data_IF_303311831968
#
_entry.id   IF_303311831968
#
_cell.length_a   1.000
_cell.length_b   1.000
_cell.length_c   1.000
_cell.angle_alpha   90.00
_cell.angle_beta   90.00
_cell.angle_gamma   90.00
#
_symmetry.space_group_name_H-M   'P 1'
#
loop_
_entity.id
_entity.type
_entity.pdbx_description
1 polymer ?
#
# COMPACT_ATOMS: atom_id res chain seq x y z
N UNK A 1 -20.45 15.20 2.26
CA UNK A 1 -19.25 15.19 0.90
C UNK A 1 -19.23 14.24 1.08
N UNK A 2 -18.99 12.81 -0.06
CA UNK A 2 -19.11 11.46 0.08
C UNK A 2 -17.92 11.05 -0.27
N UNK A 3 -17.21 10.25 0.62
CA UNK A 3 -15.99 9.97 0.19
C UNK A 3 -16.28 8.73 -1.13
N UNK A 4 -15.52 9.06 -2.50
CA UNK A 4 -15.29 8.22 -3.17
C UNK A 4 -14.16 7.26 -3.19
N UNK A 5 -14.58 5.54 -3.79
CA UNK A 5 -13.90 4.26 -3.16
C UNK A 5 -14.33 3.84 -4.70
N UNK A 6 -13.08 3.71 -5.46
CA UNK A 6 -12.60 2.62 -6.46
C UNK A 6 -12.10 1.26 -6.30
N UNK A 7 -12.00 0.12 -6.82
CA UNK A 7 -11.79 -0.93 -7.21
C UNK A 7 -10.32 -0.50 -7.96
N UNK A 8 -8.87 -0.54 -7.98
CA UNK A 8 -8.21 -1.33 -9.10
C UNK A 8 -8.43 -2.52 -9.10
N UNK A 9 -7.58 -2.12 -11.13
CA UNK A 9 -7.95 -3.22 -11.88
C UNK A 9 -7.08 -4.59 -10.84
N UNK A 10 -7.03 -5.96 -11.24
CA UNK A 10 -6.34 -6.46 -10.97
C UNK A 10 -5.96 -7.69 -9.58
N UNK A 11 -5.33 -8.34 -9.52
CA UNK A 11 -5.19 -9.27 -8.34
C UNK A 11 -3.94 -9.25 -7.53
N UNK A 12 -3.96 -8.75 -6.27
CA UNK A 12 -2.27 -7.93 -5.56
C UNK A 12 -1.99 -9.43 -4.75
N UNK A 13 -0.91 -9.62 -4.82
CA UNK A 13 -0.36 -10.61 -3.37
C UNK A 13 0.67 -9.44 -2.45
N UNK A 14 0.53 -9.79 -1.20
CA UNK A 14 1.15 -9.67 -0.47
C UNK A 14 2.22 -10.49 0.32
N UNK A 15 3.85 -10.04 0.25
CA UNK A 15 4.89 -10.70 0.52
C UNK A 15 5.50 -9.72 1.59
N UNK A 16 6.11 -10.74 2.45
CA UNK A 16 7.16 -10.27 3.63
C UNK A 16 8.44 -11.27 3.46
N UNK A 17 9.28 -10.59 3.70
CA UNK A 17 10.80 -10.85 3.44
C UNK A 17 11.23 -10.45 5.09
N UNK A 18 12.49 -11.32 5.60
CA UNK A 18 13.34 -10.76 6.81
C UNK A 18 14.15 -9.97 6.31
N UNK A 19 14.75 -8.83 7.41
CA UNK A 19 15.47 -8.15 6.87
C UNK A 19 17.16 -8.79 6.74
N UNK A 20 17.56 -9.96 6.91
CA UNK A 20 18.40 -10.47 6.79
C UNK A 20 18.84 -11.25 5.57
N UNK A 21 17.59 -11.71 4.75
CA UNK A 21 17.01 -11.73 3.32
C UNK A 21 17.21 -10.42 2.18
N UNK A 22 17.02 -9.07 3.00
CA UNK A 22 17.00 -8.59 1.82
C UNK A 22 17.67 -8.25 0.89
N UNK A 23 18.98 -8.12 1.12
CA UNK A 23 19.86 -7.68 0.17
C UNK A 23 20.05 -9.15 -0.82
N UNK A 24 19.84 -10.38 -0.60
CA UNK A 24 19.55 -11.60 -1.35
C UNK A 24 17.94 -11.36 -2.12
N UNK A 25 17.42 -10.43 -1.90
CA UNK A 25 16.16 -10.37 -2.53
C UNK A 25 16.03 -8.90 -3.07
N UNK A 26 17.14 -8.11 -2.72
CA UNK A 26 17.03 -6.43 -3.89
C UNK A 26 16.83 -6.73 -4.93
N UNK A 27 17.50 -7.75 -5.60
CA UNK A 27 17.29 -7.70 -7.21
C UNK A 27 15.95 -7.51 -7.49
N UNK A 28 14.92 -8.78 -7.30
CA UNK A 28 13.36 -9.24 -7.42
C UNK A 28 12.96 -7.66 -7.18
N UNK A 29 13.47 -7.19 -6.29
CA UNK A 29 12.79 -5.90 -5.16
C UNK A 29 12.74 -4.46 -6.67
N UNK A 30 14.52 -4.75 -7.18
CA UNK A 30 14.50 -3.60 -8.04
C UNK A 30 13.65 -4.17 -9.41
N UNK A 31 13.79 -5.43 -9.39
CA UNK A 31 12.87 -5.49 -10.65
C UNK A 31 11.38 -5.35 -11.17
N UNK A 32 10.83 -5.20 -9.39
CA UNK A 32 9.63 -4.72 -9.65
C UNK A 32 9.03 -3.39 -9.77
N UNK A 33 10.11 -2.44 -8.95
CA UNK A 33 10.39 -1.22 -9.20
C UNK A 33 10.42 -0.59 -10.79
N UNK A 34 10.90 -1.42 -11.26
CA UNK A 34 11.25 -0.83 -12.63
C UNK A 34 10.41 -1.39 -13.62
N UNK A 35 9.20 -0.66 -14.13
CA UNK A 35 8.34 -1.12 -15.47
C UNK A 35 8.85 -1.71 -16.40
N UNK A 36 9.77 -3.00 -16.39
CA UNK A 36 10.22 -3.71 -17.09
C UNK A 36 9.64 -4.97 -17.25
N UNK A 37 9.10 -5.10 -18.62
CA UNK A 37 8.29 -6.78 -18.61
C UNK A 37 9.28 -7.44 -18.91
N UNK A 38 10.54 -7.22 -19.99
CA UNK A 38 11.50 -7.89 -20.49
C UNK A 38 12.11 -9.04 -19.19
N UNK A 39 12.42 -9.88 -19.58
CA UNK A 39 13.51 -10.86 -19.04
C UNK A 39 14.96 -10.88 -19.80
N UNK A 40 15.69 -10.46 -19.49
CA UNK A 40 16.84 -10.30 -19.75
C UNK A 40 17.64 -12.29 -20.88
N UNK A 41 17.01 -12.82 -20.22
CA UNK A 41 16.81 -14.40 -20.85
C UNK A 41 16.32 -14.14 -21.91
N UNK A 42 15.47 -13.57 -22.75
CA UNK A 42 14.76 -13.65 -23.86
C UNK A 42 15.36 -14.57 -25.18
N UNK A 43 16.56 -14.30 -24.58
CA UNK A 43 17.35 -15.81 -25.82
C UNK A 43 16.92 -17.59 -25.32
N UNK A 44 15.89 -17.64 -26.15
CA UNK A 44 15.47 -18.97 -26.45
C UNK A 44 14.26 -19.30 -26.10
N UNK A 45 13.30 -19.18 -27.34
CA UNK A 45 11.82 -19.77 -27.24
C UNK A 45 11.05 -19.80 -26.68
N UNK A 46 11.38 -19.54 -25.09
CA UNK A 46 9.96 -19.21 -24.58
C UNK A 46 9.36 -18.10 -24.45
N UNK A 47 7.90 -18.36 -24.14
CA UNK A 47 7.15 -17.18 -24.35
C UNK A 47 7.47 -16.56 -23.18
N UNK A 48 8.02 -14.77 -23.57
CA UNK A 48 8.06 -14.16 -22.44
C UNK A 48 6.54 -14.00 -21.92
N UNK A 49 6.83 -14.64 -20.37
CA UNK A 49 5.37 -14.27 -19.77
C UNK A 49 4.95 -12.66 -19.48
N UNK A 50 3.89 -12.38 -20.73
CA UNK A 50 3.71 -10.83 -20.03
C UNK A 50 3.33 -10.96 -19.10
N UNK A 51 4.21 -9.56 -17.87
CA UNK A 51 3.91 -9.58 -16.52
C UNK A 51 2.38 -8.50 -16.62
N UNK A 52 1.61 -8.74 -16.38
CA UNK A 52 0.60 -8.21 -16.16
C UNK A 52 0.57 -7.17 -14.57
N UNK A 53 -0.65 -6.09 -14.91
CA UNK A 53 -0.55 -5.68 -13.58
C UNK A 53 0.43 -4.32 -14.10
N UNK A 54 0.93 -3.96 -14.89
CA UNK A 54 1.24 -2.51 -15.83
C UNK A 54 0.06 -2.19 -16.91
N UNK A 55 0.11 -0.88 -17.11
CA UNK A 55 -0.73 0.08 -17.98
C UNK A 55 -0.20 -0.07 -19.17
N UNK A 56 -1.07 0.58 -20.44
CA UNK A 56 -0.33 0.52 -21.57
C UNK A 56 0.83 1.72 -21.93
N UNK A 57 0.88 1.92 -20.52
CA UNK A 57 1.95 2.95 -20.30
C UNK A 57 3.08 2.67 -20.04
N UNK A 58 3.16 1.53 -19.18
CA UNK A 58 4.05 1.07 -18.52
C UNK A 58 4.04 1.21 -16.97
N UNK A 59 2.87 1.91 -16.41
CA UNK A 59 2.78 2.10 -15.34
C UNK A 59 2.02 0.92 -14.31
N UNK A 60 2.44 0.65 -12.97
CA UNK A 60 1.82 -0.18 -12.06
C UNK A 60 0.16 0.16 -11.85
N UNK A 61 -0.74 -0.75 -11.73
CA UNK A 61 -2.25 -0.40 -10.74
C UNK A 61 -1.71 -0.19 -9.83
N UNK A 62 -1.06 -1.20 -9.02
CA UNK A 62 -0.76 -0.55 -7.52
C UNK A 62 0.43 -1.54 -7.17
N UNK A 63 1.51 -0.96 -6.76
CA UNK A 63 2.71 -1.43 -6.38
C UNK A 63 3.13 -0.55 -5.02
N UNK A 64 3.15 -1.64 -3.50
CA UNK A 64 3.72 -0.66 -2.21
C UNK A 64 5.21 -1.98 -1.72
N UNK A 65 6.20 -1.00 -1.89
CA UNK A 65 7.11 -1.22 -1.02
C UNK A 65 7.54 -0.57 0.26
N UNK A 66 7.62 -1.35 0.99
CA UNK A 66 7.90 -0.81 2.12
C UNK A 66 9.12 -1.60 3.27
N UNK A 67 9.69 -1.11 3.62
CA UNK A 67 10.82 -1.25 4.02
C UNK A 67 11.11 -0.50 5.75
N UNK A 68 10.60 -1.27 6.67
CA UNK A 68 10.78 -1.13 8.24
C UNK A 68 11.98 -1.28 9.18
N UNK A 69 11.95 -1.13 10.32
CA UNK A 69 13.08 -1.65 11.05
C UNK A 69 12.69 -3.10 11.26
N UNK A 70 11.45 -3.55 11.12
CA UNK A 70 11.25 -4.83 11.62
C UNK A 70 11.36 -5.93 10.42
N UNK A 71 11.07 -5.32 8.93
CA UNK A 71 10.80 -6.27 7.57
C UNK A 71 10.77 -5.40 6.37
N UNK A 72 10.76 -6.17 5.04
CA UNK A 72 10.29 -5.81 3.92
C UNK A 72 9.05 -6.67 3.71
N UNK A 73 8.09 -5.52 3.25
CA UNK A 73 6.60 -6.03 2.96
C UNK A 73 6.50 -5.73 1.64
N UNK A 74 6.30 -6.03 0.29
CA UNK A 74 5.56 -5.88 -0.47
C UNK A 74 4.01 -6.25 -1.25
N UNK A 75 3.79 -4.92 -1.91
CA UNK A 75 2.18 -5.40 -2.24
C UNK A 75 2.65 -5.38 -3.31
N UNK A 76 2.14 -6.16 -4.45
CA UNK A 76 1.91 -6.10 -5.85
C UNK A 76 1.82 -7.37 -6.82
N UNK A 77 1.03 -6.78 -7.94
CA UNK A 77 0.43 -7.45 -8.97
C UNK A 77 0.95 -8.73 -8.89
N UNK A 78 -0.30 -10.02 -8.46
CA UNK A 78 -0.01 -11.43 -8.83
C UNK A 78 1.06 -12.15 -9.54
N UNK A 79 1.20 -11.44 -10.89
CA UNK A 79 2.17 -11.77 -11.57
C UNK A 79 3.29 -11.49 -10.75
N UNK A 80 3.28 -10.89 -10.57
CA UNK A 80 5.38 -10.43 -10.44
C UNK A 80 5.16 -11.09 -9.10
N UNK A 81 4.38 -11.62 -8.22
CA UNK A 81 4.91 -12.65 -7.38
C UNK A 81 5.43 -13.97 -7.84
N UNK A 82 4.55 -14.73 -8.27
CA UNK A 82 4.83 -15.42 -8.88
C UNK A 82 5.68 -15.56 -10.07
N UNK A 83 5.73 -14.53 -10.85
CA UNK A 83 7.18 -14.83 -12.02
C UNK A 83 8.09 -14.21 -11.60
N UNK A 84 8.73 -13.16 -10.24
CA UNK A 84 9.29 -12.42 -9.96
C UNK A 84 9.90 -13.01 -8.71
N UNK A 85 9.05 -12.92 -7.61
CA UNK A 85 9.75 -13.38 -6.12
C UNK A 85 9.82 -15.08 -5.96
N UNK A 86 8.59 -15.79 -6.57
CA UNK A 86 8.87 -17.16 -6.44
C UNK A 86 10.33 -18.09 -6.88
N UNK A 87 10.63 -17.65 -8.28
CA UNK A 87 11.80 -18.15 -8.85
C UNK A 87 12.91 -17.42 -7.64
N UNK A 88 12.95 -16.41 -7.39
CA UNK A 88 14.10 -15.92 -6.65
C UNK A 88 13.82 -16.44 -5.11
N UNK A 89 12.48 -17.02 -4.62
CA UNK A 89 12.67 -17.70 -3.04
C UNK A 89 12.84 -19.14 -3.34
N UNK A 90 12.83 -19.69 -4.76
CA UNK A 90 13.35 -21.05 -4.67
C UNK A 90 14.12 -21.73 -5.12
N UNK A 91 15.13 -19.88 -5.43
CA UNK A 91 16.78 -20.47 -5.78
C UNK A 91 17.83 -19.90 -3.84
N UNK A 92 16.55 -19.31 -2.85
CA UNK A 92 17.49 -19.61 -1.47
C UNK A 92 17.34 -20.95 -0.89
N UNK A 93 18.16 -21.23 -0.14
CA UNK A 93 18.64 -22.44 0.66
C UNK A 93 17.11 -22.61 1.19
N UNK A 94 16.70 -23.94 1.62
CA UNK A 94 15.54 -24.76 1.49
C UNK A 94 14.74 -23.85 3.41
N UNK A 95 15.62 -23.49 4.22
CA UNK A 95 15.60 -22.93 4.93
C UNK A 95 15.31 -21.36 5.75
N UNK A 96 16.40 -20.85 4.56
CA UNK A 96 16.06 -19.78 4.22
C UNK A 96 14.67 -19.15 3.37
N UNK A 97 14.65 -20.08 2.58
CA UNK A 97 13.19 -19.74 1.74
C UNK A 97 11.77 -19.90 2.72
N UNK A 98 12.06 -20.50 3.62
CA UNK A 98 10.38 -21.03 4.36
C UNK A 98 10.48 -19.40 5.08
N UNK A 99 11.35 -18.66 5.36
CA UNK A 99 11.43 -17.32 6.81
C UNK A 99 10.77 -16.48 5.86
N UNK A 100 10.39 -16.44 4.45
CA UNK A 100 9.95 -14.98 3.38
C UNK A 100 8.07 -16.23 2.87
N UNK A 101 7.22 -15.12 3.29
CA UNK A 101 6.10 -15.38 3.26
C UNK A 101 5.39 -15.27 2.22
N UNK A 102 4.97 -15.22 1.21
CA UNK A 102 4.18 -15.03 0.39
C UNK A 102 2.21 -15.26 0.43
N UNK A 103 1.30 -14.58 0.60
CA UNK A 103 0.28 -14.52 1.26
C UNK A 103 -0.56 -15.78 0.35
N UNK A 104 -1.22 -16.85 0.46
CA UNK A 104 -1.83 -17.77 -0.14
C UNK A 104 -3.56 -16.90 -0.82
N UNK A 105 -3.89 -15.63 0.03
CA UNK A 105 -4.71 -15.17 -0.54
C UNK A 105 -4.34 -14.06 -1.45
N UNK A 106 -5.07 -13.42 -2.43
CA UNK A 106 -4.95 -12.43 -3.14
C UNK A 106 -5.81 -11.47 -2.21
N UNK A 107 -5.54 -10.55 -2.71
CA UNK A 107 -6.32 -8.77 -2.46
C UNK A 107 -6.91 -8.46 -3.53
N UNK A 108 -7.89 -7.26 -3.36
CA UNK A 108 -8.37 -6.18 -4.19
C UNK A 108 -8.10 -5.15 -3.60
N UNK A 109 -7.13 -4.02 -4.88
CA UNK A 109 -7.01 -3.02 -3.58
C UNK A 109 -8.14 -1.94 -4.24
N UNK A 110 -8.41 -1.28 -2.95
CA UNK A 110 -10.07 -0.19 -2.96
C UNK A 110 -8.76 1.28 -3.08
N UNK A 111 -8.90 1.90 -4.11
CA UNK A 111 -8.61 3.74 -3.76
C UNK A 111 -9.56 4.94 -3.04
N UNK A 112 -9.37 5.20 -2.34
CA UNK A 112 -10.24 6.30 -1.60
C UNK A 112 -9.68 7.71 -1.68
N UNK A 113 -10.86 8.78 -2.59
CA UNK A 113 -10.45 10.08 -2.54
C UNK A 113 -11.59 10.76 -1.91
N UNK A 114 -10.68 10.83 -0.67
CA UNK A 114 -11.54 11.90 0.36
C UNK A 114 -11.26 13.45 0.65
N UNK A 115 -11.94 14.17 0.02
CA UNK A 115 -11.88 15.60 -0.38
C UNK A 115 -12.49 16.34 1.27
N UNK A 116 -11.73 16.97 1.66
CA UNK A 116 -12.19 17.62 3.11
C UNK A 116 -12.26 16.98 4.37
N UNK A 117 -12.26 15.81 4.71
CA UNK A 117 -12.13 15.05 5.95
C UNK A 117 -10.24 15.49 6.36
N UNK A 118 -10.73 15.45 7.86
CA UNK A 118 -9.34 15.08 8.53
C UNK A 118 -8.43 14.05 8.82
N UNK A 119 -7.51 13.21 8.49
CA UNK A 119 -6.65 12.31 8.07
C UNK A 119 -6.89 11.26 9.28
N UNK A 120 -7.38 11.46 10.34
CA UNK A 120 -7.82 10.90 11.32
C UNK A 120 -8.76 10.26 11.18
N UNK A 121 -10.24 11.26 10.39
CA UNK A 121 -11.45 10.86 10.64
C UNK A 121 -12.36 10.09 8.99
N UNK A 122 -10.91 10.45 8.26
CA UNK A 122 -10.83 9.56 6.97
C UNK A 122 -10.75 7.94 7.20
N UNK A 123 -9.30 8.05 7.88
CA UNK A 123 -8.84 6.41 8.48
C UNK A 123 -10.21 5.80 9.19
N UNK A 124 -11.01 6.47 9.84
CA UNK A 124 -12.39 5.88 10.70
C UNK A 124 -13.46 5.56 10.02
N UNK A 125 -13.81 6.60 8.94
CA UNK A 125 -15.35 6.51 8.31
C UNK A 125 -14.67 5.30 7.11
N UNK A 126 -13.66 5.04 6.90
CA UNK A 126 -13.39 3.87 5.73
C UNK A 126 -13.41 2.58 6.36
N UNK A 127 -12.41 2.43 7.09
CA UNK A 127 -12.60 1.35 8.06
C UNK A 127 -13.35 0.59 9.10
N UNK A 128 -14.31 1.46 9.67
CA UNK A 128 -15.19 1.23 10.23
C UNK A 128 -16.44 -0.03 9.94
N UNK A 129 -17.16 0.43 8.27
CA UNK A 129 -17.65 -0.26 8.02
C UNK A 129 -17.05 -2.13 7.60
N UNK A 130 -15.93 -1.86 7.37
CA UNK A 130 -14.99 -3.59 7.02
C UNK A 130 -15.07 -4.13 8.21
N UNK A 131 -14.77 -3.48 9.22
CA UNK A 131 -14.14 -3.93 10.44
C UNK A 131 -15.35 -4.54 10.86
N UNK A 132 -17.06 -3.64 11.22
CA UNK A 132 -17.93 -3.75 11.63
C UNK A 132 -18.57 -5.35 10.57
N UNK A 133 -17.99 -5.15 9.51
CA UNK A 133 -18.34 -6.84 8.24
C UNK A 133 -17.50 -7.82 9.07
N UNK A 134 -16.78 -7.44 9.54
CA UNK A 134 -15.12 -8.76 10.15
C UNK A 134 -14.46 -9.33 8.74
N UNK A 135 -13.75 -7.94 8.01
CA UNK A 135 -13.29 -8.17 6.68
C UNK A 135 -11.85 -7.19 7.29
N UNK A 136 -11.28 -8.63 6.96
CA UNK A 136 -9.46 -7.99 7.48
C UNK A 136 -8.48 -7.27 6.14
N UNK A 137 -8.28 -6.27 6.76
CA UNK A 137 -7.64 -5.39 6.35
C UNK A 137 -6.45 -4.61 6.60
N UNK A 138 -5.81 -4.55 5.09
CA UNK A 138 -4.34 -3.31 5.23
C UNK A 138 -4.53 -1.74 4.84
N UNK A 139 -4.13 -0.94 5.39
CA UNK A 139 -4.61 0.28 4.65
C UNK A 139 -3.15 1.01 4.97
N UNK A 140 -3.41 2.04 3.68
CA UNK A 140 -2.28 2.20 3.50
C UNK A 140 -2.16 3.90 2.94
N UNK A 141 -1.71 4.81 3.69
CA UNK A 141 -1.75 6.21 3.78
C UNK A 141 -0.62 7.14 2.48
N UNK A 142 -1.22 7.14 1.59
CA UNK A 142 -0.16 8.12 0.78
C UNK A 142 -0.04 9.03 0.62
N UNK A 143 0.50 10.25 -0.55
CA UNK A 143 0.68 11.09 -0.27
C UNK A 143 -0.51 12.25 -0.95
N UNK A 144 -1.37 11.41 -2.06
CA UNK A 144 -2.51 11.53 -2.52
C UNK A 144 -4.24 11.20 -2.33
N UNK A 145 -3.68 9.34 -2.04
CA UNK A 145 -4.76 8.57 -1.53
C UNK A 145 -4.60 7.53 -0.84
N UNK A 146 -5.48 7.36 0.36
CA UNK A 146 -5.64 5.99 0.83
C UNK A 146 -5.67 4.80 0.19
N UNK A 147 -5.28 3.84 0.20
CA UNK A 147 -5.69 2.59 -0.26
C UNK A 147 -5.78 1.33 0.76
N UNK A 148 -6.67 1.16 0.30
CA UNK A 148 -7.02 -0.34 1.01
C UNK A 148 -7.32 -1.51 0.55
N UNK A 149 -6.21 -2.48 0.91
CA UNK A 149 -6.32 -4.25 0.44
C UNK A 149 -6.92 -4.67 1.50
N UNK A 150 -7.88 -5.67 0.65
CA UNK A 150 -9.37 -6.24 0.85
C UNK A 150 -9.40 -7.88 0.21
N UNK A 151 -9.23 -9.40 0.99
CA UNK A 151 -9.32 -10.30 0.31
C UNK A 151 -10.28 -10.16 -0.81
N UNK A 152 -9.76 -11.28 -1.93
CA UNK A 152 -10.40 -11.01 -3.19
C UNK A 152 -11.40 -11.65 -3.19
N UNK A 153 -11.91 -12.78 -2.15
CA UNK A 153 -13.47 -13.73 -1.76
C UNK A 153 -14.04 -12.34 -1.09
N UNK A 154 -13.82 -11.67 -0.42
CA UNK A 154 -14.70 -10.81 0.16
C UNK A 154 -15.38 -9.61 -0.31
N UNK A 155 -14.69 -9.55 -1.72
CA UNK A 155 -14.90 -8.19 -2.76
C UNK A 155 -16.71 -8.28 -2.20
N UNK A 156 -17.98 -8.70 -2.16
CA UNK A 156 -19.34 -8.57 -2.28
C UNK A 156 -19.80 -7.98 -1.52
N UNK A 157 -18.87 -9.08 0.30
CA UNK A 157 -19.09 -8.21 1.30
C UNK A 157 -18.46 -6.78 1.44
N UNK A 158 -17.92 -6.74 1.12
CA UNK A 158 -17.09 -5.19 1.08
C UNK A 158 -17.52 -4.03 -0.01
N UNK A 159 -18.36 -4.87 -0.62
CA UNK A 159 -19.41 -3.50 -1.47
C UNK A 159 -20.76 -3.22 -1.02
N UNK A 160 -21.12 -4.61 -0.28
CA UNK A 160 -22.03 -4.23 0.73
C UNK A 160 -22.08 -3.55 1.92
N UNK A 161 -20.84 -3.57 2.49
CA UNK A 161 -20.73 -2.95 3.88
C UNK A 161 -20.44 -1.34 3.69
N UNK A 162 -19.73 -1.16 2.50
CA UNK A 162 -19.03 0.38 2.19
C UNK A 162 -20.66 0.86 1.74
N UNK A 163 -21.37 0.12 0.24
CA UNK A 163 -23.05 1.06 0.63
C UNK A 163 -24.25 1.21 1.26
N UNK A 164 -23.99 0.10 2.67
CA UNK A 164 -24.42 0.53 4.13
C UNK A 164 -24.68 1.50 4.49
N UNK A 165 -23.07 2.15 4.16
CA UNK A 165 -22.38 3.13 5.14
C UNK A 165 -22.61 4.85 4.21
N UNK A 166 -23.25 4.33 3.10
CA UNK A 166 -23.17 5.72 2.13
C UNK A 166 -22.19 5.85 0.98
N UNK A 167 -21.25 5.47 1.06
CA UNK A 167 -20.35 5.27 0.28
C UNK A 167 -20.50 5.42 -1.61
N UNK A 168 -19.95 6.14 -2.26
CA UNK A 168 -20.13 5.79 -3.53
C UNK A 168 -19.45 4.98 -4.64
N UNK A 169 -19.58 3.81 -5.11
CA UNK A 169 -18.66 3.15 -5.69
C UNK A 169 -18.06 3.61 -6.73
N UNK A 170 -17.35 4.57 -7.19
CA UNK A 170 -16.80 4.98 -8.93
C UNK A 170 -16.94 3.16 -9.98
N UNK A 171 -17.83 3.85 -10.95
CA UNK A 171 -17.61 2.25 -11.55
C UNK A 171 -16.20 2.77 -12.79
N UNK A 172 -15.58 1.66 -12.19
CA UNK A 172 -14.59 1.14 -13.06
C UNK A 172 -15.47 -0.60 -13.50
N UNK A 173 -16.69 -0.19 -14.61
CA UNK A 173 -17.24 -1.20 -15.70
C UNK A 173 -16.31 -1.54 -16.12
N UNK A 174 -15.24 -2.72 -16.06
CA UNK A 174 -14.70 -4.10 -16.89
C UNK A 174 -16.05 -4.98 -17.29
N UNK A 175 -16.68 -4.06 -18.23
CA UNK A 175 -17.90 -5.60 -18.81
C UNK A 175 -18.89 -6.11 -18.37
N UNK A 176 -19.81 -5.78 -17.66
CA UNK A 176 -21.19 -5.95 -17.56
C UNK A 176 -22.13 -6.26 -18.56
N UNK A 177 -21.54 -6.73 -19.85
CA UNK A 177 -23.12 -7.08 -20.66
C UNK A 177 -23.90 -8.54 -20.16
N UNK A 178 -24.89 -7.34 -19.36
CA UNK A 178 -26.30 -7.52 -19.36
C UNK A 178 -27.33 -7.96 -21.21
N UNK A 179 -27.30 -9.50 -20.64
CA UNK A 179 -28.83 -9.30 -21.56
C UNK A 179 -30.08 -10.07 -19.98
N UNK A 180 -30.72 -9.49 -19.69
CA UNK A 180 -31.82 -9.76 -18.73
C UNK A 180 -32.30 -11.33 -19.80
N UNK A 181 -32.63 -12.16 -19.15
CA UNK A 181 -33.61 -12.93 -19.57
C UNK A 181 -33.53 -14.19 -18.64
N UNK A 182 -34.02 -14.30 -17.95
CA UNK A 182 -35.23 -15.91 -17.39
C UNK A 182 -34.13 -17.22 -16.89
N UNK A 183 -34.20 -17.61 -16.01
CA UNK A 183 -34.73 -18.87 -15.53
C UNK A 183 -34.62 -19.46 -13.98
N UNK A 184 -35.34 -19.35 -13.45
CA UNK A 184 -35.32 -20.07 -11.42
C UNK A 184 -34.19 -21.60 -11.33
N UNK A 185 -33.03 -21.07 -10.69
CA UNK A 185 -32.94 -22.09 -10.08
C UNK A 185 -32.46 -22.21 -8.58
N UNK A 186 -33.22 -22.89 -7.53
CA UNK A 186 -32.92 -23.00 -6.29
C UNK A 186 -31.28 -24.03 -6.24
N UNK A 187 -30.57 -23.66 -4.94
CA UNK A 187 -29.53 -24.55 -4.91
C UNK A 187 -28.35 -24.05 -4.25
N UNK A 188 -28.44 -24.92 -3.14
CA UNK A 188 -27.17 -24.95 -2.34
C UNK A 188 -26.40 -23.79 -2.05
N UNK A 189 -26.65 -23.88 -0.29
CA UNK A 189 -25.30 -23.26 0.50
C UNK A 189 -24.61 -23.82 0.73
N UNK A 190 -23.03 -23.72 0.29
CA UNK A 190 -22.01 -24.64 0.54
C UNK A 190 -21.27 -22.99 1.33
N UNK A 191 -20.77 -23.72 2.60
CA UNK A 191 -20.52 -23.77 3.63
C UNK A 191 -18.95 -23.03 3.49
N UNK A 192 -19.00 -21.46 3.69
CA UNK A 192 -17.98 -20.75 4.16
C UNK A 192 -18.24 -21.03 5.99
N UNK A 193 -17.11 -21.35 6.55
CA UNK A 193 -17.35 -21.66 8.20
C UNK A 193 -17.28 -20.30 8.92
N UNK A 194 -17.87 -20.46 9.92
CA UNK A 194 -19.09 -18.90 10.61
C UNK A 194 -17.08 -18.50 10.94
N UNK A 195 -16.85 -17.35 10.65
CA UNK A 195 -16.20 -16.61 11.74
C UNK A 195 -15.56 -17.17 13.23
N UNK A 196 -14.85 -17.22 13.36
CA UNK A 196 -14.49 -17.62 15.01
C UNK A 196 -15.16 -17.23 15.94
N UNK A 197 -15.37 -15.57 15.86
CA UNK A 197 -16.31 -14.80 16.50
C UNK A 197 -17.10 -14.20 15.74
N UNK A 198 -18.29 -14.15 16.29
CA UNK A 198 -19.27 -13.25 15.45
C UNK A 198 -18.73 -11.97 15.73
N UNK A 199 -18.94 -10.95 14.39
CA UNK A 199 -18.75 -9.69 13.98
C UNK A 199 -19.00 -8.65 15.10
N UNK A 200 -18.17 -7.83 15.85
CA UNK A 200 -18.75 -6.55 16.72
C UNK A 200 -19.74 -5.77 16.24
N UNK A 201 -20.68 -5.72 16.85
CA UNK A 201 -22.13 -4.50 16.68
C UNK A 201 -21.86 -3.01 16.77
N UNK A 202 -21.04 -2.42 17.57
CA UNK A 202 -20.40 -1.38 17.44
C UNK A 202 -19.04 -0.97 17.91
N UNK A 203 -18.51 -0.01 17.17
CA UNK A 203 -17.30 1.30 17.01
C UNK A 203 -16.91 0.70 18.73
N UNK A 204 -17.25 1.05 19.75
CA UNK A 204 -16.95 1.11 20.74
C UNK A 204 -16.83 -0.69 21.43
N UNK A 205 -17.59 -1.41 21.18
CA UNK A 205 -17.28 -2.87 21.31
C UNK A 205 -16.00 -3.48 20.77
N UNK A 206 -15.70 -3.00 19.21
CA UNK A 206 -14.78 -2.93 18.11
C UNK A 206 -13.46 -2.94 18.66
N UNK A 207 -13.25 -1.80 19.68
CA UNK A 207 -11.91 -1.05 19.99
C UNK A 207 -11.79 -1.82 21.41
N UNK A 208 -12.77 -2.25 21.79
CA UNK A 208 -12.23 -2.77 23.24
C UNK A 208 -11.94 -4.51 22.60
N UNK A 209 -12.09 -5.22 22.01
CA UNK A 209 -12.21 -6.28 20.99
C UNK A 209 -10.44 -6.44 20.86
N UNK A 210 -10.44 -5.19 20.22
CA UNK A 210 -8.90 -4.76 19.34
C UNK A 210 -7.93 -5.15 20.31
N UNK A 211 -8.15 -4.14 21.54
CA UNK A 211 -7.20 -4.33 22.52
C UNK A 211 -6.66 -5.86 23.60
N UNK A 212 -8.09 -6.16 23.83
CA UNK A 212 -7.77 -7.27 24.37
C UNK A 212 -7.19 -8.60 23.18
N UNK A 213 -7.06 -8.67 22.41
CA UNK A 213 -6.68 -9.46 20.95
C UNK A 213 -4.98 -9.12 20.86
N UNK A 214 -4.79 -7.80 21.22
CA UNK A 214 -3.31 -7.09 21.03
C UNK A 214 -2.53 -7.73 22.12
N UNK A 215 -3.60 -7.28 23.47
CA UNK A 215 -2.96 -7.58 24.39
C UNK A 215 -2.55 -9.04 25.05
N UNK A 216 -3.59 -10.09 24.24
CA UNK A 216 -3.39 -11.56 24.64
C UNK A 216 -2.49 -11.76 23.45
N UNK A 217 -1.89 -10.89 22.81
CA UNK A 217 -0.67 -11.24 21.62
C UNK A 217 0.55 -10.26 22.28
N UNK A 218 0.83 -9.88 23.35
CA UNK A 218 1.80 -9.33 23.89
C UNK A 218 2.03 -8.06 22.78
N UNK A 219 1.24 -7.37 22.35
CA UNK A 219 1.55 -6.31 21.06
C UNK A 219 2.11 -5.49 22.29
N UNK A 220 3.38 -4.83 21.55
CA UNK A 220 4.04 -3.53 22.29
C UNK A 220 4.11 -2.43 21.50
N UNK A 221 3.41 -0.96 21.90
CA UNK A 221 3.91 -0.14 21.25
C UNK A 221 5.28 0.38 21.21
N UNK A 222 5.86 1.19 19.81
CA UNK A 222 6.93 1.42 20.04
C UNK A 222 7.57 2.56 18.84
N UNK A 223 8.24 3.28 19.09
CA UNK A 223 8.91 4.41 18.87
C UNK A 223 10.72 4.25 18.19
N UNK A 224 11.00 3.59 17.51
CA UNK A 224 12.12 3.78 17.16
C UNK A 224 13.00 5.23 17.42
N UNK A 225 14.18 4.90 18.29
CA UNK A 225 15.13 6.11 18.44
C UNK A 225 16.09 6.92 16.70
N UNK A 226 16.13 8.03 17.18
CA UNK A 226 16.47 8.99 15.75
C UNK A 226 15.94 8.22 14.34
N UNK A 227 14.82 7.86 14.29
CA UNK A 227 14.09 7.58 13.20
C UNK A 227 13.06 8.89 12.78
N UNK A 228 13.28 9.61 12.21
CA UNK A 228 12.15 10.72 12.07
C UNK A 228 11.66 10.59 9.99
N UNK A 229 10.37 10.48 9.54
CA UNK A 229 10.35 10.15 8.78
C UNK A 229 9.38 11.48 8.21
N UNK A 230 9.13 11.66 6.47
CA UNK A 230 8.48 12.89 5.87
C UNK A 230 8.13 12.30 4.61
N UNK A 231 6.79 12.58 4.14
CA UNK A 231 6.14 12.29 3.33
C UNK A 231 6.09 13.38 2.31
N UNK A 232 6.45 12.48 1.06
CA UNK A 232 6.57 13.42 -0.18
C UNK A 232 6.06 12.38 -1.51
N UNK A 233 6.21 12.91 -2.49
CA UNK A 233 5.39 12.93 -3.59
C UNK A 233 6.37 13.28 -4.95
N UNK A 234 6.60 12.18 -5.90
CA UNK A 234 7.63 12.55 -7.30
C UNK A 234 7.05 13.51 -7.84
N UNK A 235 7.80 14.73 -8.51
CA UNK A 235 7.01 15.05 -9.86
C UNK A 235 6.61 14.59 -10.84
N UNK A 236 5.22 15.09 -10.97
CA UNK A 236 4.67 14.65 -12.41
C UNK A 236 5.08 14.99 -13.98
N UNK A 237 5.40 13.73 -14.51
CA UNK A 237 6.48 14.51 -15.90
C UNK A 237 5.92 15.04 -16.66
N UNK A 238 4.34 15.52 -16.74
CA UNK A 238 3.41 16.31 -17.40
C UNK A 238 4.11 18.33 -17.59
N UNK A 239 4.39 18.53 -16.06
CA UNK A 239 5.26 19.47 -15.67
C UNK A 239 6.50 19.73 -16.33
N UNK A 240 7.18 18.89 -16.62
CA UNK A 240 8.10 18.58 -18.00
C UNK A 240 8.39 19.28 -19.30
N UNK A 241 7.16 18.83 -19.48
CA UNK A 241 6.57 19.30 -21.26
C UNK A 241 6.41 20.51 -20.99
N UNK A 242 5.68 21.83 -19.87
CA UNK A 242 5.22 22.52 -20.19
C UNK A 242 6.56 23.85 -20.56
N UNK A 243 7.54 23.55 -19.72
CA UNK A 243 8.76 24.60 -19.24
C UNK A 243 9.91 25.09 -20.27
N UNK A 244 9.93 23.72 -20.49
CA UNK A 244 11.50 23.89 -21.79
C UNK A 244 10.46 24.36 -23.03
N UNK A 245 9.65 24.18 -23.44
CA UNK A 245 9.36 24.36 -24.95
C UNK A 245 9.30 25.98 -25.61
N UNK A 246 9.29 27.22 -24.34
CA UNK A 246 9.64 28.25 -24.54
C UNK A 246 10.60 29.25 -25.18
N UNK A 247 12.11 28.71 -25.50
CA UNK A 247 12.98 28.71 -25.25
C UNK A 247 13.44 28.31 -26.74
N UNK A 248 13.23 27.03 -27.55
CA UNK A 248 13.58 26.63 -28.83
C UNK A 248 13.12 27.38 -30.12
N UNK A 249 14.23 28.39 -30.92
CA UNK A 249 13.97 29.19 -32.12
C UNK A 249 13.34 27.79 -32.90
N UNK A 250 12.67 27.88 -33.78
CA UNK A 250 12.44 27.39 -34.75
C UNK A 250 12.83 26.71 -35.70
N UNK A 251 13.73 26.00 -35.39
CA UNK A 251 14.65 25.29 -36.73
C UNK A 251 13.91 24.58 -37.46
N UNK A 252 14.24 25.53 -39.00
CA UNK A 252 13.50 24.66 -40.16
C UNK A 252 14.43 23.55 -40.27
N UNK A 253 13.67 22.90 -41.44
CA UNK A 253 13.73 21.43 -41.74
C UNK A 253 14.61 19.97 -40.93
N UNK A 254 13.81 19.47 -41.06
CA UNK A 254 14.74 17.82 -40.53
C UNK A 254 13.53 17.00 -41.45
N UNK A 255 13.53 15.88 -42.37
CA UNK A 255 13.07 15.58 -43.28
C UNK A 255 12.83 14.65 -42.07
N UNK A 256 11.61 14.15 -42.04
CA UNK A 256 11.20 12.40 -41.70
C UNK A 256 11.84 11.56 -42.32
N UNK A 257 12.73 10.67 -41.52
CA UNK A 257 13.15 9.31 -41.84
C UNK A 257 12.57 8.58 -40.90
N UNK A 258 11.64 7.73 -41.70
CA UNK A 258 10.98 6.49 -40.64
C UNK A 258 11.69 5.76 -40.28
N UNK A 259 12.23 6.16 -38.93
CA UNK A 259 12.92 5.19 -37.52
C UNK A 259 11.75 5.35 -36.26
N UNK A 260 10.50 4.67 -36.94
CA UNK A 260 9.72 4.15 -35.32
C UNK A 260 10.30 3.92 -34.52
N UNK A 261 10.91 4.95 -33.30
CA UNK A 261 12.13 5.05 -32.30
C UNK A 261 10.62 4.18 -31.49
N UNK A 262 11.06 3.01 -31.00
CA UNK A 262 10.22 2.47 -29.97
C UNK A 262 10.38 3.03 -28.93
N UNK A 263 9.15 3.77 -28.62
CA UNK A 263 8.88 4.42 -26.88
C UNK A 263 9.22 3.18 -25.57
N UNK A 264 10.06 4.18 -25.27
CA UNK A 264 10.53 2.90 -23.68
C UNK A 264 9.70 3.51 -22.36
N UNK A 265 9.57 2.60 -21.41
CA UNK A 265 8.96 3.20 -20.04
C UNK A 265 9.67 4.48 -19.97
N UNK A 266 11.25 4.54 -19.86
CA UNK A 266 12.00 5.49 -19.53
C UNK A 266 11.35 6.87 -19.90
N UNK A 267 10.75 7.20 -21.35
CA UNK A 267 10.18 8.40 -21.75
C UNK A 267 9.27 8.58 -21.05
N UNK A 268 8.47 8.11 -20.22
CA UNK A 268 7.11 8.49 -19.46
C UNK A 268 7.94 8.54 -17.35
N UNK A 269 9.15 8.51 -17.35
CA UNK A 269 9.42 8.23 -15.92
C UNK A 269 10.07 9.63 -15.88
N UNK A 270 10.03 10.00 -14.53
CA UNK A 270 10.97 10.86 -14.00
C UNK A 270 12.34 9.96 -13.56
N UNK A 271 13.58 9.97 -14.25
CA UNK A 271 14.90 8.89 -14.49
C UNK A 271 15.00 9.59 -13.02
N UNK A 272 15.36 10.59 -12.56
CA UNK A 272 16.31 10.85 -11.52
C UNK A 272 15.58 10.47 -9.75
N UNK A 273 14.09 10.72 -10.26
CA UNK A 273 13.08 9.95 -8.66
C UNK A 273 13.79 8.51 -8.78
N UNK A 274 13.50 7.90 -10.00
CA UNK A 274 14.06 5.95 -9.93
C UNK A 274 15.16 5.99 -9.52
N UNK A 275 15.86 6.78 -10.23
CA UNK A 275 17.32 6.48 -9.67
C UNK A 275 17.75 6.44 -8.38
N UNK A 276 17.06 7.88 -7.39
CA UNK A 276 16.91 8.38 -6.50
C UNK A 276 16.34 7.40 -5.43
N UNK A 277 15.13 6.33 -5.72
CA UNK A 277 14.43 5.07 -5.28
C UNK A 277 15.50 3.89 -5.11
N UNK A 278 16.39 3.77 -6.34
CA UNK A 278 17.01 2.38 -6.58
C UNK A 278 18.31 2.87 -5.23
N UNK A 279 18.49 3.94 -5.39
CA UNK A 279 19.90 4.43 -4.42
C UNK A 279 19.52 4.20 -3.06
N UNK A 280 18.21 4.63 -2.70
CA UNK A 280 18.13 4.42 -1.54
C UNK A 280 17.61 3.17 -0.61
N UNK A 281 17.17 2.08 -1.43
CA UNK A 281 17.03 0.39 -1.31
C UNK A 281 18.34 0.01 -1.27
N UNK A 282 18.94 0.56 -2.21
CA UNK A 282 20.38 -0.12 -2.38
C UNK A 282 21.00 0.20 -1.16
N UNK A 283 20.89 1.30 -0.49
CA UNK A 283 21.61 2.04 0.57
C UNK A 283 20.99 1.22 2.34
N UNK A 284 19.77 0.38 2.18
CA UNK A 284 19.37 -0.29 3.09
C UNK A 284 18.75 0.34 4.42
N UNK A 285 17.85 0.38 3.42
CA UNK A 285 16.81 2.25 4.54
C UNK A 285 16.53 1.22 5.82
N UNK A 286 16.40 2.29 6.95
CA UNK A 286 16.52 2.08 8.12
C UNK A 286 14.16 2.11 8.05
N UNK A 287 14.11 2.96 7.64
CA UNK A 287 12.47 3.22 6.84
C UNK A 287 12.77 3.88 5.51
N UNK A 288 11.87 3.30 4.59
CA UNK A 288 11.40 3.73 3.32
C UNK A 288 10.06 3.08 2.89
N UNK A 289 8.81 3.70 2.48
CA UNK A 289 7.40 3.27 1.72
C UNK A 289 7.49 3.96 0.36
N UNK A 290 7.37 2.92 -0.57
CA UNK A 290 6.98 3.60 -1.86
C UNK A 290 5.62 3.23 -2.41
N UNK A 291 5.11 3.93 -3.05
CA UNK A 291 4.00 3.83 -3.05
C UNK A 291 4.06 4.03 -4.60
N UNK A 292 3.63 3.09 -5.97
CA UNK A 292 3.23 3.11 -7.18
C UNK A 292 1.73 3.01 -7.16
N UNK A 293 0.98 4.01 -8.23
CA UNK A 293 -0.50 3.66 -8.24
C UNK A 293 -0.73 4.32 -9.69
N UNK A 294 -1.66 3.55 -10.57
CA UNK A 294 -2.02 4.04 -11.71
C UNK A 294 -2.55 5.76 -12.10
N UNK A 295 -3.29 5.84 -10.92
CA UNK A 295 -3.93 7.63 -10.74
C UNK A 295 -2.96 8.64 -10.05
N UNK A 296 -2.13 8.28 -9.27
CA UNK A 296 -1.09 8.89 -8.54
C UNK A 296 0.45 9.11 -9.16
N UNK A 297 0.83 10.49 -8.75
CA UNK A 297 2.15 10.58 -8.73
C UNK A 297 2.85 9.44 -7.73
N UNK A 298 4.21 8.89 -7.74
CA UNK A 298 4.75 8.17 -6.85
C UNK A 298 4.70 9.07 -5.79
N UNK A 299 4.34 8.21 -4.55
CA UNK A 299 3.92 8.80 -2.92
C UNK A 299 5.24 7.87 -2.28
N UNK A 300 6.01 8.47 -1.39
CA UNK A 300 7.53 8.10 -0.65
C UNK A 300 6.91 8.70 0.60
N UNK A 301 6.94 7.78 1.70
CA UNK A 301 7.51 8.20 3.06
C UNK A 301 8.80 7.31 3.64
N UNK A 302 9.65 8.31 3.61
CA UNK A 302 10.80 7.92 3.52
C UNK A 302 11.60 8.46 5.05
N UNK A 303 12.82 7.99 5.66
CA UNK A 303 13.37 8.32 6.16
C UNK A 303 14.02 9.56 6.00
N UNK A 304 14.16 10.63 6.78
CA UNK A 304 14.65 11.99 6.92
C UNK A 304 16.00 12.01 6.36
N UNK A 305 16.43 11.10 7.13
CA UNK A 305 18.19 11.21 6.54
C UNK A 305 18.51 11.03 4.79
N UNK A 306 17.31 9.90 4.44
CA UNK A 306 17.55 9.30 3.21
C UNK A 306 17.50 10.56 1.84
N UNK A 307 16.65 12.05 2.48
CA UNK A 307 16.19 12.87 1.13
C UNK A 307 17.41 13.91 0.72
N UNK A 308 18.80 13.83 0.82
CA UNK A 308 19.97 14.02 0.50
C UNK A 308 19.78 13.27 -0.98
N UNK A 309 19.49 12.08 -1.16
CA UNK A 309 19.58 11.05 -2.27
C UNK A 309 18.41 11.58 -3.11
N UNK A 310 17.15 12.13 -2.98
CA UNK A 310 17.21 12.41 -3.69
C UNK A 310 16.40 14.18 -4.48
N UNK A 311 17.53 14.57 -3.83
CA UNK A 311 17.55 16.22 -4.37
C UNK A 311 16.61 16.66 -4.27
N UNK A 312 16.04 17.30 -5.32
CA UNK A 312 14.79 18.08 -6.06
C UNK A 312 13.87 17.56 -6.79
N UNK A 313 13.85 15.97 -6.81
CA UNK A 313 12.66 15.08 -7.48
C UNK A 313 11.97 15.00 -6.74
N UNK A 314 11.59 15.47 -5.19
CA UNK A 314 10.44 15.30 -4.40
C UNK A 314 9.83 16.82 -4.44
N UNK A 315 8.70 16.61 -3.65
CA UNK A 315 7.71 17.33 -4.09
C UNK A 315 6.95 17.40 -2.15
N UNK A 316 6.87 17.90 -1.57
CA UNK A 316 5.86 18.37 -0.50
C UNK A 316 6.54 18.51 0.83
N UNK A 317 5.77 18.87 1.81
CA UNK A 317 6.85 19.21 3.21
C UNK A 317 7.57 18.46 3.49
N UNK A 318 9.24 18.60 3.37
CA UNK A 318 10.28 18.04 3.36
C UNK A 318 10.89 18.42 5.29
N UNK A 319 10.00 19.35 5.88
CA UNK A 319 10.82 19.98 6.97
C UNK A 319 9.73 19.26 8.57
N UNK A 320 8.58 18.90 8.01
CA UNK A 320 7.64 18.52 9.28
C UNK A 320 8.14 17.03 9.31
N UNK A 321 8.60 16.71 10.82
CA UNK A 321 8.77 15.17 11.27
C UNK A 321 7.73 14.76 11.50
N UNK A 322 7.52 13.56 11.06
CA UNK A 322 7.09 12.66 11.43
C UNK A 322 7.76 11.42 12.15
N UNK A 323 6.97 10.61 13.33
CA UNK A 323 7.21 9.45 13.87
C UNK A 323 6.29 8.35 14.04
N UNK A 324 6.93 7.17 13.69
CA UNK A 324 6.15 5.85 13.58
C UNK A 324 5.86 5.35 14.56
N UNK A 325 5.18 4.93 15.14
CA UNK A 325 4.45 4.35 16.49
C UNK A 325 4.22 2.91 15.91
N UNK A 326 5.16 1.84 15.68
CA UNK A 326 5.59 0.75 15.35
C UNK A 326 4.15 -0.22 16.65
N UNK A 327 3.78 -1.30 15.74
CA UNK A 327 3.20 -2.16 16.38
C UNK A 327 3.10 -3.63 15.77
N UNK A 328 3.49 -4.52 16.31
CA UNK A 328 4.41 -5.36 16.42
C UNK A 328 3.19 -6.48 16.28
N UNK A 329 2.65 -7.00 15.06
CA UNK A 329 1.07 -7.82 14.78
C UNK A 329 2.38 -9.17 14.26
N UNK A 330 3.27 -9.83 14.05
CA UNK A 330 3.81 -11.16 13.61
C UNK A 330 3.32 -12.64 14.18
N UNK A 331 2.50 -11.77 15.59
CA UNK A 331 2.12 -13.53 16.36
C UNK A 331 0.47 -13.18 16.15
N UNK A 332 0.19 -12.19 14.88
CA UNK A 332 -1.31 -12.19 14.57
C UNK A 332 -1.71 -12.55 13.41
N UNK A 333 -2.73 -13.49 13.27
CA UNK A 333 -3.23 -14.13 11.48
C UNK A 333 -3.34 -12.76 11.21
N UNK A 334 -3.12 -13.30 9.54
CA UNK A 334 -3.58 -11.90 8.39
C UNK A 334 -5.06 -12.10 8.76
N UNK A 335 -6.65 -12.57 8.79
CA UNK A 335 -7.52 -12.65 9.03
C UNK A 335 -7.61 -11.93 10.27
N UNK A 336 -7.15 -11.43 11.30
CA UNK A 336 -7.43 -10.33 12.00
C UNK A 336 -7.97 -8.92 11.82
N UNK A 337 -9.12 -9.05 12.17
CA UNK A 337 -9.90 -8.08 11.51
C UNK A 337 -9.97 -6.84 12.63
N UNK A 338 -10.05 -5.78 12.17
CA UNK A 338 -10.52 -4.10 12.96
C UNK A 338 -9.27 -3.61 13.75
N UNK A 339 -8.29 -4.23 14.10
CA UNK A 339 -6.82 -3.23 14.19
C UNK A 339 -6.67 -2.12 14.02
N UNK A 340 -6.71 -1.95 12.78
CA UNK A 340 -6.39 -0.05 12.02
C UNK A 340 -7.54 0.32 12.85
N UNK A 341 -8.86 0.38 12.62
CA UNK A 341 -10.24 0.91 13.01
C UNK A 341 -10.08 0.58 14.54
N UNK A 342 -9.91 -0.18 15.48
CA UNK A 342 -9.95 -0.11 16.87
C UNK A 342 -8.50 1.00 17.43
N UNK A 343 -7.44 0.85 16.52
CA UNK A 343 -6.42 2.10 17.14
C UNK A 343 -6.38 3.38 16.51
N UNK A 344 -7.04 3.70 15.61
CA UNK A 344 -7.16 4.97 15.25
C UNK A 344 -8.82 5.51 16.00
N UNK A 345 -9.35 4.44 15.74
CA UNK A 345 -10.50 5.35 16.57
C UNK A 345 -10.53 5.39 18.12
N UNK A 346 -9.61 4.68 18.64
CA UNK A 346 -8.85 4.97 19.69
C UNK A 346 -8.15 5.98 20.05
N UNK A 347 -7.57 6.33 19.40
CA UNK A 347 -6.47 7.61 19.27
C UNK A 347 -7.42 9.04 19.07
N UNK A 348 -8.34 9.07 18.07
CA UNK A 348 -9.11 9.92 17.35
C UNK A 348 -9.86 10.48 18.54
N UNK A 349 -10.37 9.07 19.39
CA UNK A 349 -11.66 9.54 20.36
C UNK A 349 -10.69 10.59 21.83
N UNK A 350 -9.12 9.71 22.34
CA UNK A 350 -8.51 10.15 23.38
C UNK A 350 -7.79 11.38 23.30
N UNK A 351 -7.68 11.67 21.76
CA UNK A 351 -7.10 13.03 21.71
C UNK A 351 -7.93 14.33 21.50
N UNK A 352 -7.34 15.36 21.82
CA UNK A 352 -8.20 17.03 22.00
C UNK A 352 -8.70 17.03 20.49
N UNK A 353 -9.48 17.57 20.40
CA UNK A 353 -10.03 17.74 18.89
C UNK A 353 -9.35 18.75 17.86
N UNK A 354 -8.80 18.37 16.80
CA UNK A 354 -7.30 18.85 16.39
C UNK A 354 -6.02 18.09 16.29
N UNK A 355 -5.99 17.44 17.60
CA UNK A 355 -4.78 16.62 17.55
C UNK A 355 -4.75 15.90 16.57
N UNK A 356 -5.59 15.10 15.94
CA UNK A 356 -5.34 13.74 15.58
C UNK A 356 -5.41 13.99 13.81
N UNK A 357 -5.34 15.33 13.14
CA UNK A 357 -5.55 15.91 12.32
C UNK A 357 -4.72 15.52 10.92
N UNK A 358 -3.51 15.02 11.41
CA UNK A 358 -1.92 14.43 10.35
C UNK A 358 -2.46 12.60 10.70
N UNK A 359 -3.12 11.81 11.65
CA UNK A 359 -2.66 10.68 11.53
C UNK A 359 -2.82 10.10 10.55
N UNK A 360 -1.44 9.28 10.24
CA UNK A 360 -1.56 8.21 8.51
C UNK A 360 -1.39 7.29 8.82
N UNK A 361 -1.55 5.81 8.14
CA UNK A 361 -1.42 4.32 9.32
C UNK A 361 -1.26 4.10 7.93
N UNK A 362 0.24 3.03 8.09
CA UNK A 362 0.72 2.06 7.39
C UNK A 362 0.60 0.71 8.00
N UNK A 363 -0.27 -0.39 6.97
CA UNK A 363 -0.07 -1.37 7.48
C UNK A 363 0.67 -2.50 6.35
N UNK A 364 1.27 -3.12 7.13
CA UNK A 364 3.24 -3.97 6.47
C UNK A 364 2.08 -5.65 6.56
N UNK A 365 3.04 -6.57 6.35
CA UNK A 365 2.58 -7.86 6.07
C UNK A 365 2.98 -8.42 7.72
N UNK A 366 3.75 -7.79 8.71
CA UNK A 366 3.39 -8.33 10.37
C UNK A 366 3.47 -7.29 10.96
N UNK A 367 3.50 -6.02 10.62
CA UNK A 367 3.17 -4.64 11.28
C UNK A 367 1.73 -3.61 10.67
N UNK A 368 1.93 -3.03 11.88
CA UNK A 368 1.14 -1.97 11.73
C UNK A 368 1.92 -0.81 11.92
N UNK A 369 1.58 0.47 11.45
CA UNK A 369 2.76 1.94 11.75
C UNK A 369 1.53 3.06 12.09
N UNK A 370 1.43 3.50 13.27
CA UNK A 370 0.70 4.70 13.17
C UNK A 370 1.79 5.91 13.27
N UNK A 371 1.38 6.77 12.08
CA UNK A 371 2.86 8.19 11.67
C UNK A 371 1.87 9.29 12.54
N UNK A 372 2.58 10.39 13.51
CA UNK A 372 1.92 11.34 13.50
C UNK A 372 3.29 12.21 13.42
N UNK A 373 2.78 13.82 14.00
CA UNK A 373 3.58 14.40 14.19
C UNK A 373 4.75 14.11 15.91
N UNK A 374 5.80 14.41 15.78
CA UNK A 374 6.59 14.49 17.27
C UNK A 374 5.68 14.88 18.03
N UNK A 375 4.91 15.71 18.07
CA UNK A 375 4.17 15.66 19.67
C UNK A 375 3.06 14.85 19.79
N UNK A 376 2.18 14.93 18.64
CA UNK A 376 1.23 13.57 18.81
C UNK A 376 1.36 12.41 18.75
N UNK A 377 2.80 12.01 18.77
CA UNK A 377 3.15 10.60 18.83
C UNK A 377 3.60 9.99 20.18
N UNK A 378 4.22 11.00 21.08
CA UNK A 378 4.14 11.36 22.00
C UNK A 378 2.49 10.98 23.34
N UNK A 379 1.75 11.43 22.72
CA UNK A 379 0.12 11.31 23.46
C UNK A 379 -0.21 9.83 22.87
N UNK A 380 -0.13 9.52 21.94
CA UNK A 380 -0.40 8.44 20.75
C UNK A 380 0.14 7.52 22.06
N UNK A 381 1.38 7.63 22.29
CA UNK A 381 1.95 6.50 23.09
C UNK A 381 1.73 6.36 24.55
N UNK A 382 1.31 7.78 24.95
CA UNK A 382 0.85 7.61 26.77
C UNK A 382 -0.66 6.77 26.44
N UNK A 383 -1.57 7.39 25.48
CA UNK A 383 -2.76 6.62 25.18
C UNK A 383 -2.83 4.90 24.83
N UNK A 384 -2.26 4.47 24.37
CA UNK A 384 -1.79 3.36 23.48
C UNK A 384 -1.13 2.16 24.92
N UNK A 385 -0.01 2.96 25.19
CA UNK A 385 0.70 1.82 26.35
C UNK A 385 -0.23 1.33 27.74
N UNK A 386 -0.68 1.81 28.22
CA UNK A 386 -1.55 1.84 29.34
C UNK A 386 -2.64 0.68 28.94
N UNK A 387 -3.08 0.61 27.44
CA UNK A 387 -4.16 -0.44 27.19
C UNK A 387 -3.68 -1.68 26.90
N UNK A 388 -2.04 -1.26 26.12
CA UNK A 388 -1.61 -2.67 25.67
C UNK A 388 -0.65 -3.43 26.51
N UNK A 389 -0.27 -2.63 27.70
CA UNK A 389 0.88 -3.48 28.74
C UNK A 389 -0.35 -3.86 30.01
N UNK A 390 0.10 -4.76 30.66
CA UNK A 390 -0.27 -5.60 31.55
C UNK A 390 0.29 -4.68 32.91
N UNK A 391 -0.57 -4.34 33.93
CA UNK A 391 -0.34 -4.07 34.98
C UNK A 391 0.07 -4.99 35.74
#
# INVERSE_FOLDING_TARGET
MNAQVSFLDGNYTLIHIPLDLYSSLLQPILRILLPQTQTLKASKGEPEHELEGLNTEGQHGFLNISVTPMECSIVCHSSWAKNVFEPAIKDLPKDLAKSVSISKDTYLVLSVISAGMDAAGRVMELTSPLALAGIPIFFITTYYSDFILVPSKDRQTVVKALLAHGFELADNDSNFVSPAASIHSRGSSQNSGPPLTPPPSTIAELQVRTFDLLKKRSVSPYVEADLLLVQCSGRETSQLGGELSHTQRPSLSRQVTGNSHRQTWLDNIDTKLYTAMISALAARPRFISITLAQDDPPSLLVDKSLLGLFGESLVGDTKTNLTPIFLDLESLPLEATGIVCGVAGTLVQDMRTGDSAGLSYLSTARAGAVILSCEQSIRALEILTPKLFKA
#
